data_IF_739567174168
#
_entry.id   IF_739567174168
#
_cell.length_a   1.000
_cell.length_b   1.000
_cell.length_c   1.000
_cell.angle_alpha   90.00
_cell.angle_beta   90.00
_cell.angle_gamma   90.00
#
_symmetry.space_group_name_H-M   'P 1'
#
loop_
_entity.id
_entity.type
_entity.pdbx_description
1 polymer ?
#
# COMPACT_ATOMS: atom_id res chain seq x y z
N UNK A 1 -8.80 19.51 16.41
CA UNK A 1 -9.37 18.23 15.47
C UNK A 1 -8.79 17.25 15.62
N UNK A 2 -7.28 16.52 16.37
CA UNK A 2 -6.91 15.54 16.56
C UNK A 2 -7.99 14.83 17.70
N UNK A 3 -8.24 15.85 18.98
CA UNK A 3 -8.86 14.82 19.87
C UNK A 3 -10.22 14.58 20.15
N UNK A 4 -10.96 15.25 19.17
CA UNK A 4 -12.65 14.34 19.12
C UNK A 4 -12.47 13.22 18.76
N UNK A 5 -11.33 13.27 17.34
CA UNK A 5 -11.89 11.78 16.72
C UNK A 5 -11.46 10.55 17.20
N UNK A 6 -10.43 10.71 17.87
CA UNK A 6 -9.87 9.89 18.67
C UNK A 6 -11.05 9.12 20.17
N UNK A 7 -11.38 10.30 20.81
CA UNK A 7 -12.75 9.87 21.55
C UNK A 7 -13.72 8.76 21.24
N UNK A 8 -14.30 9.01 19.79
CA UNK A 8 -14.94 8.57 19.13
C UNK A 8 -14.85 7.05 18.60
N UNK A 9 -13.58 6.66 18.07
CA UNK A 9 -13.20 5.51 18.11
C UNK A 9 -12.97 5.30 19.14
N UNK A 10 -12.50 5.22 20.46
CA UNK A 10 -12.42 4.52 21.86
C UNK A 10 -13.99 4.22 21.91
N UNK A 11 -15.33 5.14 22.10
CA UNK A 11 -16.71 4.64 22.19
C UNK A 11 -16.95 3.49 21.14
N UNK A 12 -16.25 3.90 20.08
CA UNK A 12 -17.27 2.64 19.32
C UNK A 12 -16.17 1.39 18.88
N UNK A 13 -15.18 1.66 19.92
CA UNK A 13 -14.56 0.08 19.62
C UNK A 13 -15.25 -0.54 21.17
N UNK A 14 -15.48 0.16 22.06
CA UNK A 14 -16.56 -0.36 23.40
C UNK A 14 -17.63 -0.78 23.56
N UNK A 15 -18.05 -0.12 21.90
CA UNK A 15 -19.60 -0.61 22.14
C UNK A 15 -19.52 -2.23 21.11
N UNK A 16 -18.72 -2.29 20.14
CA UNK A 16 -17.98 -3.41 19.82
C UNK A 16 -17.64 -4.63 20.32
N UNK A 17 -16.65 -4.45 21.30
CA UNK A 17 -16.49 -5.36 22.59
C UNK A 17 -17.49 -5.60 23.39
N UNK A 18 -18.74 -4.87 23.47
CA UNK A 18 -20.08 -5.29 23.90
C UNK A 18 -20.95 -6.11 23.11
N UNK A 19 -20.70 -5.93 22.12
CA UNK A 19 -21.57 -6.97 21.19
C UNK A 19 -20.44 -8.05 21.01
N UNK A 20 -19.49 -8.45 21.46
CA UNK A 20 -18.78 -9.40 21.01
C UNK A 20 -17.95 -9.60 19.88
N UNK A 21 -17.91 -8.33 19.23
CA UNK A 21 -16.65 -8.26 18.24
C UNK A 21 -15.30 -7.64 18.50
N UNK A 22 -14.39 -7.59 17.84
CA UNK A 22 -13.09 -7.51 18.13
C UNK A 22 -12.75 -6.30 16.83
N UNK A 23 -12.60 -5.44 17.37
CA UNK A 23 -12.82 -3.87 16.90
C UNK A 23 -11.62 -3.29 15.88
N UNK A 24 -12.00 -2.91 14.84
CA UNK A 24 -10.71 -2.64 13.73
C UNK A 24 -9.78 -2.27 14.12
N UNK A 25 -9.58 -1.33 15.45
CA UNK A 25 -7.93 -0.96 15.61
C UNK A 25 -7.53 -2.24 16.26
N UNK A 26 -7.86 -2.77 17.17
CA UNK A 26 -7.68 -4.20 18.18
C UNK A 26 -6.67 -5.08 16.33
N UNK A 27 -7.39 -5.13 15.81
CA UNK A 27 -7.10 -6.01 14.30
C UNK A 27 -5.91 -5.50 14.05
N UNK A 28 -5.91 -3.87 13.45
CA UNK A 28 -4.79 -3.19 13.15
C UNK A 28 -4.08 -3.31 14.23
N UNK A 29 -3.80 -3.27 15.44
CA UNK A 29 -2.35 -3.38 16.28
C UNK A 29 -1.78 -4.55 16.04
N UNK A 30 -1.81 -5.23 15.54
CA UNK A 30 -1.19 -6.29 15.35
C UNK A 30 -1.44 -7.01 13.48
N UNK A 31 -0.39 -6.80 12.79
CA UNK A 31 -0.47 -7.66 11.65
C UNK A 31 1.26 -8.09 11.95
N UNK A 32 0.51 -9.51 12.51
CA UNK A 32 1.49 -10.56 13.02
C UNK A 32 2.33 -10.85 11.73
N UNK A 33 1.54 -11.03 10.14
CA UNK A 33 2.73 -11.27 9.35
C UNK A 33 3.20 -9.96 8.56
N UNK A 34 3.47 -9.06 8.93
CA UNK A 34 4.17 -7.25 8.94
C UNK A 34 5.67 -7.68 8.63
N UNK A 35 6.42 -8.23 9.80
CA UNK A 35 7.37 -9.11 9.51
C UNK A 35 8.05 -9.89 8.13
N UNK A 36 6.99 -9.97 7.73
CA UNK A 36 7.04 -11.47 6.35
C UNK A 36 6.55 -10.61 5.22
N UNK A 37 5.72 -9.63 5.26
CA UNK A 37 5.64 -8.46 4.23
C UNK A 37 6.84 -7.36 3.77
N UNK A 38 7.34 -7.01 5.10
CA UNK A 38 8.64 -6.06 5.11
C UNK A 38 9.32 -7.10 4.29
N UNK A 39 10.39 -5.98 2.90
CA UNK A 39 11.24 -6.24 2.32
C UNK A 39 12.36 -6.07 3.36
N UNK A 40 13.10 -7.42 3.85
CA UNK A 40 14.08 -7.04 4.67
C UNK A 40 15.29 -5.88 4.26
N UNK A 41 15.51 -5.62 2.79
CA UNK A 41 16.33 -4.14 2.29
C UNK A 41 15.74 -3.08 2.96
N UNK A 42 14.42 -3.07 2.94
CA UNK A 42 13.87 -1.48 3.60
C UNK A 42 14.03 -1.35 5.02
N UNK A 43 15.15 -0.39 5.11
CA UNK A 43 15.83 0.15 6.81
C UNK A 43 15.61 1.22 7.12
N UNK A 44 14.82 2.17 5.93
CA UNK A 44 14.80 3.93 5.85
C UNK A 44 13.87 4.19 5.23
N UNK A 45 13.35 5.56 4.96
CA UNK A 45 12.96 5.98 3.65
C UNK A 45 13.54 6.07 2.39
N UNK A 46 14.79 5.83 1.93
CA UNK A 46 15.52 5.84 1.20
C UNK A 46 15.78 4.27 0.49
N UNK A 47 15.82 3.64 0.86
CA UNK A 47 15.15 1.94 1.04
C UNK A 47 14.27 1.52 0.92
N UNK A 48 12.90 2.29 1.35
CA UNK A 48 11.59 2.44 0.73
C UNK A 48 11.23 2.92 -0.51
N UNK A 49 12.11 3.69 -0.68
CA UNK A 49 11.59 4.75 -2.34
C UNK A 49 12.03 3.89 -3.68
N UNK A 50 13.49 3.59 -2.96
CA UNK A 50 14.35 2.16 -3.58
C UNK A 50 13.12 0.99 -4.37
N UNK A 51 12.78 0.03 -3.06
CA UNK A 51 11.77 -0.56 -2.98
C UNK A 51 10.41 -0.43 -3.58
N UNK A 52 9.72 0.75 -3.60
CA UNK A 52 8.31 1.19 -4.46
C UNK A 52 8.90 1.04 -5.97
N UNK A 53 9.66 1.88 -6.17
CA UNK A 53 10.15 1.81 -7.98
C UNK A 53 10.73 0.29 -8.36
N UNK A 54 11.62 -0.30 -7.82
CA UNK A 54 11.72 -1.59 -8.26
C UNK A 54 10.19 -2.39 -8.24
N UNK A 55 9.06 -2.12 -7.41
CA UNK A 55 7.88 -2.83 -7.67
C UNK A 55 7.19 -2.26 -8.75
N UNK A 56 7.16 -1.09 -9.02
CA UNK A 56 6.38 -0.16 -10.05
C UNK A 56 6.90 -0.64 -11.54
N UNK A 57 8.50 -0.41 -11.31
CA UNK A 57 8.99 -1.34 -12.66
C UNK A 57 8.55 -2.59 -12.88
N UNK A 58 8.82 -3.76 -12.12
CA UNK A 58 8.19 -4.94 -12.11
C UNK A 58 6.87 -5.00 -12.67
N UNK A 59 6.12 -4.24 -12.25
CA UNK A 59 4.89 -4.27 -12.86
C UNK A 59 4.69 -3.88 -14.05
N UNK A 60 5.14 -2.57 -14.68
CA UNK A 60 5.18 -2.49 -15.74
C UNK A 60 6.55 -3.30 -16.90
N UNK A 61 7.26 -3.58 -16.41
CA UNK A 61 7.46 -4.53 -17.41
C UNK A 61 6.88 -5.91 -17.79
N UNK A 62 5.90 -6.13 -16.94
CA UNK A 62 5.34 -7.31 -16.84
C UNK A 62 3.94 -6.87 -18.10
N UNK A 63 3.25 -5.63 -17.57
CA UNK A 63 2.45 -4.76 -18.18
C UNK A 63 2.95 -5.04 -19.72
N UNK A 64 3.85 -4.90 -19.87
CA UNK A 64 4.72 -4.42 -21.49
C UNK A 64 4.85 -6.02 -22.08
N UNK A 65 5.37 -6.74 -21.55
CA UNK A 65 5.01 -8.17 -21.89
C UNK A 65 3.56 -8.68 -22.52
N UNK A 66 2.84 -8.43 -21.12
CA UNK A 66 1.79 -9.05 -21.77
C UNK A 66 0.74 -8.15 -22.84
N UNK A 67 1.27 -6.85 -22.62
CA UNK A 67 0.73 -6.16 -24.31
C UNK A 67 1.05 -6.43 -25.52
N UNK A 68 2.32 -6.76 -25.45
CA UNK A 68 3.44 -7.15 -26.56
C UNK A 68 2.86 -8.98 -26.88
N UNK A 69 2.39 -9.54 -26.17
CA UNK A 69 1.63 -10.98 -26.56
C UNK A 69 0.12 -10.89 -26.71
N UNK A 70 -0.44 -9.86 -26.79
CA UNK A 70 -2.18 -9.70 -26.80
C UNK A 70 -2.66 -10.11 -25.66
N UNK A 71 -2.30 -10.02 -24.67
CA UNK A 71 -3.35 -10.51 -23.13
C UNK A 71 -3.53 -9.52 -22.35
N UNK A 72 -4.66 -8.93 -22.89
CA UNK A 72 -5.29 -7.58 -22.50
C UNK A 72 -6.30 -8.10 -21.63
N UNK A 73 -7.16 -9.63 -22.60
CA UNK A 73 -8.21 -9.73 -21.69
C UNK A 73 -7.71 -11.34 -20.73
N UNK A 74 -6.55 -11.02 -20.14
CA UNK A 74 -6.58 -12.48 -19.21
C UNK A 74 -6.69 -11.30 -17.53
N UNK A 75 -7.57 -12.07 -16.98
CA UNK A 75 -7.63 -11.60 -15.75
C UNK A 75 -6.26 -11.04 -14.68
N UNK A 76 -4.98 -11.71 -15.13
CA UNK A 76 -3.61 -11.22 -14.90
C UNK A 76 -3.34 -9.57 -15.13
N UNK A 77 -3.73 -9.50 -16.27
CA UNK A 77 -3.43 -7.90 -17.09
C UNK A 77 -4.18 -7.03 -15.90
N UNK A 78 -5.57 -7.38 -15.30
CA UNK A 78 -6.29 -5.41 -14.90
C UNK A 78 -5.23 -6.43 -13.53
N UNK A 79 -4.96 -7.35 -13.09
CA UNK A 79 -4.06 -7.23 -11.88
C UNK A 79 -2.87 -6.56 -11.39
N UNK A 80 -1.82 -6.71 -12.99
CA UNK A 80 -0.74 -6.01 -12.86
C UNK A 80 -0.63 -4.26 -13.31
N UNK A 81 -2.49 -4.16 -14.11
CA UNK A 81 -2.33 -3.22 -14.28
C UNK A 81 -2.85 -2.09 -13.27
N UNK A 82 -3.77 -2.67 -12.55
CA UNK A 82 -4.13 -2.36 -11.11
C UNK A 82 -2.86 -1.92 -10.49
N UNK A 83 -2.11 -3.34 -9.89
CA UNK A 83 -0.88 -2.42 -8.93
C UNK A 83 0.15 -1.71 -9.71
N UNK A 84 0.46 -1.88 -10.99
CA UNK A 84 1.08 -0.77 -11.65
C UNK A 84 0.70 1.00 -11.05
N UNK A 85 -0.69 0.83 -10.93
CA UNK A 85 -0.82 2.28 -10.74
C UNK A 85 -1.27 2.83 -9.02
N UNK A 86 -0.88 1.44 -8.06
CA UNK A 86 -0.99 1.79 -6.83
C UNK A 86 0.80 1.88 -6.32
N UNK A 87 1.27 1.61 -7.08
CA UNK A 87 2.81 1.69 -6.62
C UNK A 87 3.00 3.19 -7.19
N UNK A 88 2.51 3.46 -8.76
CA UNK A 88 2.97 4.67 -8.69
C UNK A 88 2.39 6.08 -8.22
N UNK A 89 0.73 5.71 -7.71
CA UNK A 89 0.65 6.85 -6.70
C UNK A 89 1.32 6.47 -5.67
N UNK A 90 1.30 5.57 -4.94
CA UNK A 90 2.28 6.09 -3.40
C UNK A 90 3.65 6.25 -3.76
N UNK A 91 4.35 6.02 -4.83
CA UNK A 91 5.75 6.32 -5.22
C UNK A 91 5.27 8.07 -5.24
N UNK A 92 4.59 8.56 -5.82
CA UNK A 92 4.20 10.22 -6.10
C UNK A 92 3.69 10.46 -4.78
N UNK A 93 3.36 10.23 -4.13
CA UNK A 93 2.29 10.54 -2.85
C UNK A 93 4.01 10.81 -1.62
N UNK A 94 4.53 9.69 -1.38
CA UNK A 94 5.71 9.57 -0.77
C UNK A 94 6.74 10.37 -1.30
N UNK A 95 7.33 10.59 -2.83
CA UNK A 95 8.16 11.83 -3.21
C UNK A 95 7.77 13.21 -2.63
N UNK A 96 6.20 13.57 -2.72
CA UNK A 96 5.57 14.56 -2.46
C UNK A 96 5.95 14.75 -1.07
N UNK A 97 5.59 13.72 0.14
CA UNK A 97 6.02 13.41 1.21
C UNK A 97 7.11 13.91 2.03
N UNK A 98 8.04 13.48 1.21
CA UNK A 98 9.35 13.83 1.24
C UNK A 98 10.32 15.19 0.72
N UNK A 99 9.17 15.77 0.05
CA UNK A 99 9.59 17.44 -0.60
C UNK A 99 9.91 17.52 -1.65
N UNK A 100 10.08 16.50 -2.28
CA UNK A 100 10.54 16.24 -3.94
C UNK A 100 9.04 16.59 -4.99
N UNK A 101 9.26 16.77 -5.81
CA UNK A 101 8.32 16.82 -7.34
C UNK A 101 8.21 15.36 -7.37
N UNK A 102 6.85 14.96 -7.42
CA UNK A 102 6.89 13.53 -8.55
C UNK A 102 7.88 13.49 -9.59
N UNK A 103 9.12 12.62 -9.50
CA UNK A 103 9.68 12.70 -11.05
C UNK A 103 8.74 11.76 -11.57
N UNK A 104 9.18 12.49 -13.29
CA UNK A 104 8.16 12.22 -14.07
C UNK A 104 8.34 10.06 -14.40
N UNK A 105 7.19 10.07 -14.68
CA UNK A 105 6.83 8.78 -14.83
C UNK A 105 7.68 7.56 -15.87
#
# INVERSE_FOLDING_TARGET
MQGDCVMAQDALDARMKAAGMTPLSEMLKHIPVGGFLANAGVTDLESFEAWLKMRREEMLRMQATMELESKQGDELYEWVLSHAAVFTEVLCNFQKAMGRSPTEL
#
